data_IF_023046647865
#
_entry.id   IF_023046647865
#
_cell.length_a   1.000
_cell.length_b   1.000
_cell.length_c   1.000
_cell.angle_alpha   90.00
_cell.angle_beta   90.00
_cell.angle_gamma   90.00
#
_symmetry.space_group_name_H-M   'P 1'
#
loop_
_entity.id
_entity.type
_entity.pdbx_description
1 polymer ?
#
# COMPACT_ATOMS: atom_id res chain seq x y z
N UNK A 1 -28.52 -6.57 -15.45
CA UNK A 1 -27.18 -7.31 -14.77
C UNK A 1 -27.11 -6.99 -13.39
N UNK A 2 -27.08 -9.01 -12.99
CA UNK A 2 -26.69 -9.03 -11.13
C UNK A 2 -25.97 -8.44 -10.59
N UNK A 3 -25.46 -8.18 -9.54
CA UNK A 3 -24.11 -7.53 -8.95
C UNK A 3 -23.25 -8.44 -8.93
N UNK A 4 -23.53 -10.11 -9.30
CA UNK A 4 -22.27 -10.71 -9.26
C UNK A 4 -21.85 -10.82 -10.66
N UNK A 5 -22.60 -10.77 -11.94
CA UNK A 5 -22.17 -10.84 -13.42
C UNK A 5 -22.02 -9.18 -12.91
N UNK A 6 -21.76 -8.09 -12.72
CA UNK A 6 -21.27 -7.17 -12.81
C UNK A 6 -19.38 -7.20 -11.88
N UNK A 7 -19.44 -7.64 -10.77
CA UNK A 7 -17.50 -7.91 -10.42
C UNK A 7 -17.19 -8.55 -11.04
N UNK A 8 -17.84 -9.74 -11.47
CA UNK A 8 -17.11 -10.82 -13.07
C UNK A 8 -16.55 -10.45 -13.74
N UNK A 9 -17.30 -9.45 -14.45
CA UNK A 9 -17.24 -8.64 -15.65
C UNK A 9 -16.17 -7.72 -15.50
N UNK A 10 -16.25 -6.59 -14.61
CA UNK A 10 -15.11 -5.86 -14.12
C UNK A 10 -14.14 -6.23 -13.69
N UNK A 11 -14.06 -7.18 -12.98
CA UNK A 11 -12.80 -7.43 -12.32
C UNK A 11 -12.32 -8.38 -13.02
N UNK A 12 -12.33 -9.10 -13.89
CA UNK A 12 -12.01 -10.01 -15.20
C UNK A 12 -11.60 -9.12 -16.38
N UNK A 13 -12.44 -7.82 -16.76
CA UNK A 13 -11.69 -6.83 -17.54
C UNK A 13 -10.42 -6.17 -17.07
N UNK A 14 -10.73 -5.72 -15.81
CA UNK A 14 -9.44 -5.29 -15.62
C UNK A 14 -7.86 -6.16 -14.96
N UNK A 15 -8.54 -7.54 -14.91
CA UNK A 15 -7.54 -8.33 -14.49
C UNK A 15 -6.62 -8.91 -15.97
N UNK A 16 -7.17 -8.86 -17.42
CA UNK A 16 -7.18 -9.27 -18.62
C UNK A 16 -6.18 -7.64 -19.06
N UNK A 17 -6.11 -6.65 -18.32
CA UNK A 17 -5.26 -5.37 -19.01
C UNK A 17 -4.53 -4.73 -17.88
N UNK A 18 -3.83 -5.38 -16.96
CA UNK A 18 -3.34 -4.49 -15.75
C UNK A 18 -2.03 -3.43 -16.38
N UNK A 19 -2.00 -2.52 -15.17
CA UNK A 19 -1.08 -1.55 -16.14
C UNK A 19 -0.27 -1.23 -14.57
N UNK A 20 1.07 -0.99 -15.02
CA UNK A 20 1.88 -0.68 -13.45
C UNK A 20 2.08 0.98 -13.17
N UNK A 21 2.15 1.15 -11.88
CA UNK A 21 2.16 2.30 -11.24
C UNK A 21 2.77 3.43 -12.10
N UNK A 22 2.14 4.24 -11.92
CA UNK A 22 1.62 5.59 -12.87
C UNK A 22 1.92 5.59 -14.28
N UNK A 23 1.03 4.69 -14.82
CA UNK A 23 1.07 4.00 -16.04
C UNK A 23 -0.46 3.23 -16.02
N UNK A 24 -1.61 3.59 -15.20
CA UNK A 24 -2.93 3.19 -15.38
C UNK A 24 -3.44 3.99 -15.92
N UNK A 25 -2.90 4.21 -17.19
CA UNK A 25 -3.54 5.34 -18.45
C UNK A 25 -5.32 4.71 -19.12
N UNK A 26 -5.44 3.22 -19.17
CA UNK A 26 -6.45 2.19 -19.81
C UNK A 26 -7.80 2.74 -18.51
N UNK A 27 -7.06 2.31 -17.36
CA UNK A 27 -7.59 1.60 -15.98
C UNK A 27 -8.06 2.83 -15.72
N UNK A 28 -7.63 4.20 -15.73
CA UNK A 28 -7.82 5.50 -15.04
C UNK A 28 -9.27 6.12 -16.72
N UNK A 29 -9.06 5.44 -17.69
CA UNK A 29 -10.10 6.02 -18.66
C UNK A 29 -11.09 4.88 -18.44
N UNK A 30 -11.33 3.32 -18.20
CA UNK A 30 -12.14 2.70 -17.77
C UNK A 30 -13.00 3.75 -16.69
N UNK A 31 -12.69 3.95 -15.91
CA UNK A 31 -13.38 4.51 -14.43
C UNK A 31 -13.74 5.60 -14.73
N UNK A 32 -13.15 6.58 -15.58
CA UNK A 32 -13.59 8.18 -15.81
C UNK A 32 -15.23 7.54 -16.82
N UNK A 33 -15.24 6.54 -18.11
CA UNK A 33 -16.07 5.92 -18.51
C UNK A 33 -17.16 5.43 -17.78
N UNK A 34 -17.06 4.60 -16.92
CA UNK A 34 -17.79 4.02 -16.05
C UNK A 34 -18.56 5.28 -15.12
N UNK A 35 -17.88 6.45 -14.60
CA UNK A 35 -18.13 7.90 -13.67
C UNK A 35 -19.31 8.48 -14.08
N UNK A 36 -18.88 8.64 -15.81
CA UNK A 36 -19.23 9.40 -17.21
C UNK A 36 -20.57 8.96 -16.98
N UNK A 37 -20.72 7.74 -17.38
CA UNK A 37 -21.94 7.11 -17.41
C UNK A 37 -23.09 6.76 -16.38
N UNK A 38 -23.00 6.81 -15.49
CA UNK A 38 -23.50 7.08 -14.34
C UNK A 38 -23.84 8.69 -13.79
N UNK A 39 -22.94 9.47 -14.78
CA UNK A 39 -23.36 10.87 -14.69
C UNK A 39 -22.84 11.39 -13.02
N UNK A 40 -21.77 11.23 -12.90
CA UNK A 40 -20.98 11.37 -11.74
C UNK A 40 -19.97 12.21 -11.62
N UNK A 41 -19.90 13.80 -11.11
CA UNK A 41 -18.84 14.41 -11.34
C UNK A 41 -17.27 13.80 -10.94
N UNK A 42 -16.70 13.88 -11.62
CA UNK A 42 -15.28 13.10 -11.43
C UNK A 42 -14.16 14.39 -11.59
N UNK A 43 -12.85 13.93 -11.35
CA UNK A 43 -11.68 14.19 -11.90
C UNK A 43 -10.43 13.78 -11.74
N UNK A 44 -9.68 13.70 -12.39
CA UNK A 44 -8.74 13.21 -12.50
C UNK A 44 -6.97 14.18 -12.23
N UNK A 45 -6.97 14.07 -10.84
CA UNK A 45 -5.82 15.09 -10.05
C UNK A 45 -4.67 15.07 -10.42
N UNK A 46 -4.05 14.02 -10.97
CA UNK A 46 -2.45 13.68 -10.74
C UNK A 46 -2.37 12.79 -12.52
N UNK A 47 -1.51 11.99 -12.76
CA UNK A 47 -1.57 11.58 -13.95
C UNK A 47 -2.08 10.87 -13.96
N UNK A 48 -2.43 9.82 -13.42
CA UNK A 48 -3.44 8.47 -13.17
C UNK A 48 -4.60 8.76 -12.46
N UNK A 49 -5.26 7.89 -11.92
CA UNK A 49 -6.39 7.68 -11.20
C UNK A 49 -7.66 8.71 -10.78
N UNK A 50 -8.53 8.79 -10.21
CA UNK A 50 -9.56 9.30 -10.32
C UNK A 50 -10.39 9.77 -9.24
N UNK A 51 -11.01 10.95 -8.98
CA UNK A 51 -11.49 11.18 -7.82
C UNK A 51 -13.02 11.41 -8.19
N UNK A 52 -13.98 10.65 -7.64
CA UNK A 52 -15.34 11.15 -7.85
C UNK A 52 -16.15 11.38 -6.36
N UNK A 53 -17.30 12.47 -6.55
CA UNK A 53 -17.68 12.60 -5.70
C UNK A 53 -19.33 12.86 -6.38
N UNK A 54 -20.16 12.46 -5.47
CA UNK A 54 -21.76 12.46 -4.91
C UNK A 54 -21.87 13.70 -3.56
N UNK A 55 -22.92 14.26 -3.59
CA UNK A 55 -23.49 15.20 -3.13
C UNK A 55 -25.00 14.26 -2.06
N UNK A 56 -24.58 14.52 -0.88
CA UNK A 56 -25.77 13.97 -0.07
C UNK A 56 -26.74 14.63 0.10
N UNK A 57 -27.28 14.12 1.91
CA UNK A 57 -28.28 14.99 2.26
C UNK A 57 -27.96 15.43 3.45
N UNK A 58 -26.56 15.18 4.04
CA UNK A 58 -26.42 15.85 4.94
C UNK A 58 -25.05 16.53 4.84
N UNK A 59 -24.07 17.44 5.73
CA UNK A 59 -23.01 17.97 5.19
C UNK A 59 -21.50 17.05 5.80
N UNK A 60 -21.77 15.68 6.14
CA UNK A 60 -20.71 15.05 6.56
C UNK A 60 -20.12 14.34 4.86
N UNK A 61 -19.56 14.21 4.99
CA UNK A 61 -18.66 13.72 3.61
C UNK A 61 -17.96 12.61 4.20
N UNK A 62 -18.20 11.39 3.69
CA UNK A 62 -16.79 10.45 3.67
C UNK A 62 -16.40 9.47 2.17
N UNK A 63 -15.39 9.06 2.36
CA UNK A 63 -14.35 9.15 1.73
C UNK A 63 -13.81 6.86 1.54
N UNK A 64 -14.00 6.80 0.33
CA UNK A 64 -14.11 5.11 0.34
C UNK A 64 -12.90 4.96 -1.07
N UNK A 65 -11.82 4.50 -0.84
CA UNK A 65 -10.34 4.22 -1.36
C UNK A 65 -10.35 3.01 -1.89
N UNK A 66 -10.22 2.77 -3.25
CA UNK A 66 -9.49 1.29 -4.07
C UNK A 66 -7.94 1.68 -4.45
N UNK A 67 -7.25 0.78 -4.22
CA UNK A 67 -6.09 1.04 -5.33
C UNK A 67 -6.60 0.76 -6.88
N UNK A 68 -5.78 0.97 -7.51
CA UNK A 68 -5.97 0.16 -9.24
C UNK A 68 -4.42 0.05 -10.25
N UNK A 69 -3.41 0.14 -9.64
CA UNK A 69 -1.64 -0.48 -10.24
C UNK A 69 -1.82 -2.26 -10.35
N UNK A 70 -1.06 -2.63 -10.72
CA UNK A 70 -0.71 -3.77 -11.15
C UNK A 70 1.30 -3.72 -10.60
N UNK A 71 1.40 -5.24 -10.79
CA UNK A 71 2.76 -5.42 -10.57
C UNK A 71 3.41 -6.25 -11.85
N UNK A 72 4.68 -6.36 -11.68
CA UNK A 72 5.33 -6.68 -12.92
C UNK A 72 5.61 -7.99 -12.78
N UNK A 73 5.14 -8.82 -12.65
CA UNK A 73 4.69 -9.96 -12.27
C UNK A 73 4.26 -11.05 -13.79
N UNK A 74 4.82 -11.92 -14.07
CA UNK A 74 4.11 -12.66 -15.16
C UNK A 74 3.21 -13.93 -14.75
N UNK A 75 2.18 -13.60 -15.40
CA UNK A 75 0.94 -15.00 -14.18
C UNK A 75 0.69 -15.84 -15.27
N UNK A 76 1.15 -16.94 -14.55
CA UNK A 76 0.92 -18.15 -14.62
C UNK A 76 -0.29 -18.83 -14.61
N UNK A 77 -1.34 -18.65 -14.31
CA UNK A 77 -2.85 -19.24 -14.09
C UNK A 77 -3.54 -19.25 -15.23
N UNK A 78 -4.27 -20.87 -15.26
CA UNK A 78 -5.10 -21.54 -16.70
C UNK A 78 -6.45 -20.63 -16.13
N UNK A 79 -6.87 -19.72 -16.79
CA UNK A 79 -7.97 -18.81 -16.45
C UNK A 79 -8.32 -18.34 -17.61
N UNK A 80 -9.66 -17.94 -18.05
CA UNK A 80 -9.63 -17.41 -19.03
C UNK A 80 -10.04 -16.01 -19.60
N UNK A 81 -9.51 -15.76 -18.50
CA UNK A 81 -9.30 -13.95 -17.60
C UNK A 81 -7.83 -13.67 -17.42
N UNK A 82 -7.22 -14.28 -17.56
CA UNK A 82 -5.39 -14.19 -17.56
C UNK A 82 -4.93 -12.85 -18.04
N UNK A 83 -4.29 -12.58 -17.60
CA UNK A 83 -3.15 -11.02 -18.37
C UNK A 83 -2.97 -11.05 -19.37
N UNK A 84 -2.90 -10.66 -20.39
CA UNK A 84 -3.17 -10.32 -21.33
C UNK A 84 -2.00 -9.30 -21.92
N UNK A 85 -1.48 -8.51 -20.79
CA UNK A 85 0.17 -8.24 -20.89
C UNK A 85 0.95 -8.75 -20.34
N UNK A 86 2.13 -8.93 -21.33
CA UNK A 86 3.01 -9.82 -20.63
C UNK A 86 4.04 -9.28 -19.43
N UNK A 87 4.55 -9.92 -18.91
CA UNK A 87 4.80 -9.60 -16.86
C UNK A 87 3.99 -8.77 -16.56
N UNK A 88 2.86 -8.56 -16.62
CA UNK A 88 2.04 -7.76 -15.99
C UNK A 88 1.03 -8.44 -15.13
N UNK A 89 0.90 -8.33 -13.88
CA UNK A 89 -0.67 -9.10 -13.24
C UNK A 89 -0.98 -8.08 -12.19
N UNK A 90 -2.15 -7.95 -11.84
CA UNK A 90 -3.06 -7.37 -10.33
C UNK A 90 -2.50 -8.85 -9.44
N UNK A 91 -1.32 -8.91 -9.23
CA UNK A 91 -1.04 -9.73 -7.98
C UNK A 91 -1.29 -9.43 -6.45
N UNK A 92 -1.64 -8.11 -6.52
CA UNK A 92 -2.18 -7.65 -5.29
C UNK A 92 -3.56 -7.78 -4.96
N UNK A 93 -4.33 -7.89 -6.16
CA UNK A 93 -5.49 -7.99 -5.96
C UNK A 93 -6.66 -6.63 -6.15
N UNK A 94 -5.80 -5.24 -6.62
CA UNK A 94 -6.48 -3.91 -6.95
C UNK A 94 -7.48 -3.73 -8.17
N UNK A 95 -7.61 -5.03 -8.99
CA UNK A 95 -8.59 -5.17 -9.87
C UNK A 95 -9.39 -5.75 -9.32
N UNK A 96 -9.59 -6.53 -8.01
CA UNK A 96 -11.08 -6.32 -6.84
C UNK A 96 -11.48 -5.63 -6.07
N UNK A 97 -10.22 -4.81 -5.48
CA UNK A 97 -10.35 -3.54 -5.06
C UNK A 97 -11.04 -2.15 -5.73
N UNK A 98 -10.63 -1.94 -6.80
CA UNK A 98 -11.31 -0.93 -7.78
C UNK A 98 -12.72 -1.84 -8.22
N UNK A 99 -12.84 -2.86 -8.30
CA UNK A 99 -14.07 -3.55 -8.94
C UNK A 99 -15.11 -3.12 -7.78
N UNK A 100 -14.95 -3.55 -6.50
CA UNK A 100 -15.71 -3.48 -5.11
C UNK A 100 -15.96 -1.89 -4.73
N UNK A 101 -15.04 -1.01 -5.05
CA UNK A 101 -15.46 0.33 -5.19
C UNK A 101 -16.40 0.68 -6.43
N UNK A 102 -16.25 -0.45 -7.48
CA UNK A 102 -17.37 0.04 -8.81
C UNK A 102 -19.01 -0.24 -8.38
N UNK A 103 -18.96 -1.20 -7.60
CA UNK A 103 -20.24 -1.76 -7.25
C UNK A 103 -20.77 -0.83 -5.98
N UNK A 104 -19.96 -0.31 -4.82
CA UNK A 104 -20.41 0.49 -4.31
C UNK A 104 -20.49 2.15 -4.47
N UNK A 105 -20.29 2.42 -5.87
CA UNK A 105 -20.32 3.95 -6.03
C UNK A 105 -22.01 3.41 -7.24
N UNK A 106 -21.81 2.61 -7.78
CA UNK A 106 -23.67 2.69 -8.37
C UNK A 106 -24.30 2.41 -7.16
N UNK A 107 -24.45 1.50 -6.10
CA UNK A 107 -24.93 2.06 -5.16
C UNK A 107 -25.63 3.07 -4.91
N UNK A 108 -24.77 3.82 -4.20
CA UNK A 108 -24.84 4.87 -3.99
C UNK A 108 -25.27 6.25 -4.96
N UNK A 109 -25.06 6.01 -6.43
CA UNK A 109 -25.88 6.62 -7.43
C UNK A 109 -27.34 6.43 -7.38
N UNK A 110 -27.33 4.60 -7.24
CA UNK A 110 -28.68 4.57 -6.76
C UNK A 110 -29.61 5.25 -5.98
N UNK A 111 -28.84 5.60 -4.61
CA UNK A 111 -29.81 5.82 -3.69
C UNK A 111 -29.13 7.72 -4.10
N UNK A 112 -28.79 8.03 -4.63
CA UNK A 112 -28.63 9.49 -5.09
C UNK A 112 -29.59 9.82 -5.92
N UNK A 113 -30.36 8.65 -6.95
CA UNK A 113 -31.11 9.71 -7.44
C UNK A 113 -32.54 9.49 -6.89
N UNK A 114 -32.48 8.87 -5.80
CA UNK A 114 -34.25 8.33 -5.39
C UNK A 114 -34.16 9.69 -4.22
N UNK A 115 -33.04 10.45 -3.60
CA UNK A 115 -32.64 11.38 -3.10
C UNK A 115 -32.72 10.93 -1.92
N UNK A 116 -32.12 9.84 -1.32
CA UNK A 116 -31.91 8.71 -0.29
C UNK A 116 -30.14 8.63 -0.26
N UNK A 117 -29.57 9.54 -0.60
CA UNK A 117 -28.04 9.18 -0.31
C UNK A 117 -27.85 9.72 1.33
N UNK A 118 -27.43 9.49 2.28
CA UNK A 118 -27.23 9.92 3.31
C UNK A 118 -26.25 10.97 3.58
N UNK A 119 -25.42 11.15 3.16
CA UNK A 119 -24.17 11.52 3.29
C UNK A 119 -23.31 11.96 1.77
N UNK A 120 -22.50 13.02 1.60
CA UNK A 120 -21.64 12.89 0.75
C UNK A 120 -20.74 12.30 0.90
N UNK A 121 -20.46 11.56 -0.39
CA UNK A 121 -19.23 10.68 -0.88
C UNK A 121 -18.26 10.77 -1.69
N UNK A 122 -16.87 10.22 -1.53
CA UNK A 122 -16.05 10.89 -2.25
C UNK A 122 -15.10 8.91 -2.66
N UNK A 123 -15.37 9.48 -3.65
CA UNK A 123 -14.85 7.75 -4.20
C UNK A 123 -13.13 7.61 -4.20
N UNK A 124 -12.27 7.27 -4.75
CA UNK A 124 -10.68 7.65 -4.70
C UNK A 124 -10.34 6.26 -5.39
N UNK A 125 -9.82 6.30 -6.54
CA UNK A 125 -9.70 4.98 -7.71
C UNK A 125 -8.05 5.43 -7.64
N UNK A 126 -7.20 5.59 -6.49
CA UNK A 126 -5.87 5.84 -6.41
C UNK A 126 -5.07 5.27 -7.20
N UNK A 127 -3.79 5.81 -7.72
CA UNK A 127 -2.53 5.07 -9.01
C UNK A 127 -1.70 4.90 -7.60
N UNK A 128 -1.32 3.83 -8.15
CA UNK A 128 0.99 3.53 -7.69
C UNK A 128 0.66 3.36 -6.02
N UNK A 129 0.16 2.51 -5.99
CA UNK A 129 0.01 1.98 -4.21
C UNK A 129 1.82 1.15 -4.15
N UNK A 130 1.91 0.37 -5.07
CA UNK A 130 2.86 -0.46 -4.76
C UNK A 130 4.05 0.26 -4.71
N UNK A 131 4.44 1.60 -5.25
CA UNK A 131 6.05 1.88 -5.84
C UNK A 131 6.23 3.59 -5.38
N UNK A 132 5.04 4.37 -6.11
CA UNK A 132 5.39 5.87 -5.73
C UNK A 132 4.62 6.82 -4.80
N UNK A 133 4.03 6.06 -3.91
CA UNK A 133 3.02 6.39 -2.77
C UNK A 133 2.11 7.49 -3.47
N UNK A 134 1.08 6.71 -4.52
CA UNK A 134 -0.05 7.81 -5.27
C UNK A 134 -0.76 8.46 -3.99
N UNK A 135 -1.29 7.83 -3.14
CA UNK A 135 -2.27 8.21 -1.84
C UNK A 135 -1.19 9.96 -1.61
N UNK A 136 0.08 9.75 -0.96
CA UNK A 136 0.41 10.77 -0.96
C UNK A 136 0.76 12.19 -1.98
N UNK A 137 0.70 11.63 -3.22
CA UNK A 137 0.73 12.74 -4.12
C UNK A 137 -0.84 12.78 -4.64
N UNK A 138 -1.56 12.24 -4.13
CA UNK A 138 -2.97 12.76 -4.64
C UNK A 138 -3.59 13.38 -3.63
N UNK A 139 -2.74 13.40 -1.90
CA UNK A 139 -2.81 14.44 -0.96
C UNK A 139 -1.86 16.02 -1.02
N UNK A 140 -0.80 15.66 -1.97
CA UNK A 140 0.11 16.37 -2.12
C UNK A 140 -0.31 17.74 -3.40
N UNK A 141 -1.53 17.32 -3.93
CA UNK A 141 -2.17 17.95 -5.31
C UNK A 141 -3.20 18.33 -4.84
N UNK A 142 -3.62 18.61 -3.84
CA UNK A 142 -4.35 19.37 -2.69
C UNK A 142 -6.02 18.83 -3.40
N UNK A 143 -6.38 18.14 -3.95
CA UNK A 143 -7.39 17.64 -4.48
C UNK A 143 -8.45 17.51 -3.44
N UNK A 144 -8.10 17.00 -2.10
CA UNK A 144 -9.10 16.99 -1.15
C UNK A 144 -10.00 18.10 -0.53
N UNK A 145 -8.94 19.29 -0.34
CA UNK A 145 -9.07 20.47 0.21
C UNK A 145 -10.75 20.56 0.24
N UNK A 146 -11.28 20.98 -1.05
CA UNK A 146 -12.76 21.16 -1.36
C UNK A 146 -13.99 20.29 -0.77
N UNK A 147 -13.61 19.06 -0.43
CA UNK A 147 -14.33 18.21 0.05
C UNK A 147 -14.96 18.42 1.76
N UNK A 148 -14.16 18.17 2.62
CA UNK A 148 -14.10 18.29 4.12
C UNK A 148 -14.23 17.09 4.39
N UNK A 149 -13.36 16.71 4.56
CA UNK A 149 -13.63 14.80 4.27
C UNK A 149 -13.68 14.61 5.85
N UNK A 150 -14.28 13.45 6.64
CA UNK A 150 -14.55 13.56 7.62
C UNK A 150 -14.04 12.46 8.53
N UNK A 151 -14.13 11.13 7.75
CA UNK A 151 -13.92 10.04 7.16
C UNK A 151 -13.16 9.30 6.22
N UNK A 152 -12.27 8.26 6.65
CA UNK A 152 -11.85 7.95 5.01
C UNK A 152 -11.79 6.12 5.49
N UNK A 153 -11.83 5.40 4.37
CA UNK A 153 -12.46 4.01 4.47
C UNK A 153 -11.43 3.41 3.02
N UNK A 154 -10.65 2.16 3.89
CA UNK A 154 -9.69 1.16 2.71
C UNK A 154 -10.13 -0.03 3.27
N UNK A 155 -10.01 -1.19 2.42
CA UNK A 155 -10.17 -2.02 2.16
C UNK A 155 -9.08 -3.23 1.80
N UNK A 156 -8.62 -4.29 1.80
CA UNK A 156 -7.57 -5.00 0.82
C UNK A 156 -8.36 -6.33 1.11
N UNK A 157 -7.77 -7.21 0.30
CA UNK A 157 -7.94 -8.90 0.16
C UNK A 157 -7.14 -9.13 0.42
N UNK A 158 -7.11 -10.48 1.52
CA UNK A 158 -6.26 -11.09 2.32
C UNK A 158 -6.47 -12.59 1.86
N UNK A 159 -5.85 -13.24 1.15
CA UNK A 159 -5.20 -14.28 0.93
C UNK A 159 -4.77 -14.85 2.07
N UNK A 160 -4.28 -14.63 3.58
CA UNK A 160 -3.93 -15.41 4.72
C UNK A 160 -5.27 -15.61 5.58
N UNK A 161 -6.36 -15.20 5.12
CA UNK A 161 -7.78 -15.44 5.87
C UNK A 161 -8.30 -16.36 4.62
N UNK A 162 -9.07 -16.76 5.69
CA UNK A 162 -10.43 -17.82 4.76
C UNK A 162 -11.29 -16.87 4.19
N UNK A 163 -11.79 -17.35 3.32
CA UNK A 163 -12.96 -16.52 2.16
C UNK A 163 -14.17 -16.67 3.36
N UNK A 164 -14.58 -15.58 3.14
CA UNK A 164 -15.83 -15.28 4.71
C UNK A 164 -15.54 -14.73 6.04
N UNK A 165 -14.32 -14.71 6.40
CA UNK A 165 -13.36 -14.11 7.47
C UNK A 165 -13.13 -12.28 7.22
N UNK A 166 -13.37 -11.46 7.99
CA UNK A 166 -12.64 -10.10 8.23
C UNK A 166 -12.20 -9.83 9.14
N UNK A 167 -10.38 -9.60 8.76
CA UNK A 167 -9.37 -9.41 9.64
C UNK A 167 -9.87 -7.36 9.71
N UNK A 168 -9.46 -7.42 11.14
CA UNK A 168 -9.47 -5.61 11.56
C UNK A 168 -8.56 -5.54 12.81
N UNK A 169 -8.43 -4.53 13.02
CA UNK A 169 -7.52 -4.16 14.55
C UNK A 169 -7.22 -2.79 14.97
N UNK A 170 -7.79 -2.09 16.20
CA UNK A 170 -7.25 -1.27 16.50
C UNK A 170 -6.13 -0.57 16.70
N UNK A 171 -5.63 0.60 16.38
CA UNK A 171 -4.47 1.04 16.07
C UNK A 171 -3.52 0.78 14.30
N UNK A 172 -2.20 0.43 14.94
CA UNK A 172 -1.31 -0.42 13.97
C UNK A 172 -2.06 -1.39 13.42
N UNK A 173 -2.41 -1.61 11.78
CA UNK A 173 -2.71 -2.78 11.10
C UNK A 173 -1.44 -3.36 10.40
N UNK A 174 -0.88 -2.50 9.45
CA UNK A 174 0.53 -2.93 8.76
C UNK A 174 1.45 -2.23 9.49
N UNK A 175 2.71 -2.45 8.71
CA UNK A 175 4.11 -1.65 9.43
C UNK A 175 4.01 -0.64 8.27
N UNK A 176 5.52 0.09 8.82
CA UNK A 176 6.34 1.30 7.34
C UNK A 176 6.52 0.11 6.34
N UNK A 177 7.02 0.92 5.41
CA UNK A 177 7.88 0.41 4.65
C UNK A 177 8.90 1.35 4.21
N UNK A 178 9.86 1.34 4.74
CA UNK A 178 10.90 2.22 4.12
C UNK A 178 12.07 1.46 3.40
N UNK A 179 12.76 1.69 2.61
CA UNK A 179 13.86 1.26 1.64
C UNK A 179 15.39 2.37 2.08
N UNK A 180 15.92 1.77 1.92
CA UNK A 180 17.43 2.64 2.56
C UNK A 180 18.66 2.09 1.63
N UNK A 181 19.43 2.83 0.98
CA UNK A 181 20.86 3.16 0.59
C UNK A 181 22.10 3.69 1.12
N UNK A 182 23.18 2.91 1.40
CA UNK A 182 24.60 3.50 1.52
C UNK A 182 25.26 3.25 0.62
N UNK A 183 25.92 4.72 0.13
CA UNK A 183 26.75 5.13 -0.85
C UNK A 183 28.09 5.25 -0.12
N UNK A 184 29.35 4.40 -0.57
CA UNK A 184 30.93 4.98 -0.43
C UNK A 184 31.29 4.90 -1.55
N UNK A 185 32.29 5.99 -1.21
CA UNK A 185 33.51 6.49 -2.28
C UNK A 185 34.57 6.62 -1.68
N UNK A 186 35.59 6.05 -1.89
CA UNK A 186 37.00 6.15 -1.24
C UNK A 186 37.98 6.66 -2.82
N UNK A 187 39.03 5.69 -2.52
CA UNK A 187 39.85 5.85 -3.79
C UNK A 187 41.04 5.08 -3.84
N UNK A 188 41.02 4.67 -5.40
CA UNK A 188 41.20 3.56 -5.93
C UNK A 188 43.01 3.56 -5.58
N UNK A 189 43.70 2.57 -5.31
CA UNK A 189 45.25 2.40 -5.82
C UNK A 189 45.54 0.86 -5.67
N UNK A 190 46.73 0.46 -6.72
CA UNK A 190 47.27 -0.94 -6.79
C UNK A 190 47.25 -1.43 -4.98
N UNK A 191 46.98 -2.68 -4.92
CA UNK A 191 47.25 -3.51 -3.78
C UNK A 191 48.84 -3.43 -3.27
N UNK A 192 49.72 -3.02 -3.89
CA UNK A 192 50.89 -2.97 -3.52
C UNK A 192 51.32 -2.01 -3.04
N UNK A 193 50.66 -0.88 -2.86
CA UNK A 193 50.67 0.78 -2.50
C UNK A 193 49.35 1.05 -1.80
N UNK A 194 48.57 -0.15 -1.26
CA UNK A 194 47.78 -0.14 -0.44
C UNK A 194 47.26 1.45 -0.06
N UNK A 195 48.12 1.34 0.88
CA UNK A 195 48.34 3.20 2.16
C UNK A 195 48.16 4.24 1.34
N UNK A 196 48.56 4.30 0.09
CA UNK A 196 47.98 5.20 -1.02
C UNK A 196 46.21 5.75 -1.74
N UNK A 197 45.62 4.96 -1.05
CA UNK A 197 44.15 4.33 -1.39
C UNK A 197 43.35 4.53 -0.18
N UNK A 198 41.93 4.33 -0.22
CA UNK A 198 40.74 5.22 0.92
C UNK A 198 39.97 3.51 0.53
N UNK A 199 39.70 2.62 1.59
CA UNK A 199 39.46 1.23 0.66
C UNK A 199 37.90 1.69 1.44
N UNK A 200 36.82 1.75 0.51
CA UNK A 200 35.51 1.62 -0.03
C UNK A 200 34.96 0.56 0.88
N UNK A 201 35.65 -1.41 1.13
CA UNK A 201 35.46 -2.27 1.74
C UNK A 201 35.65 -2.07 2.97
N UNK A 202 36.54 -1.27 3.65
CA UNK A 202 36.78 -1.45 5.10
C UNK A 202 35.28 -0.38 6.04
N UNK A 203 35.18 0.73 5.16
CA UNK A 203 34.15 1.33 5.64
C UNK A 203 32.76 0.40 5.45
N UNK A 204 32.88 -0.14 4.34
CA UNK A 204 31.68 -1.63 4.32
C UNK A 204 31.20 -2.50 5.03
N UNK A 205 32.37 -3.06 5.72
CA UNK A 205 32.45 -4.02 7.21
C UNK A 205 32.25 -3.42 8.02
N UNK A 206 32.52 -1.48 8.24
CA UNK A 206 31.60 -1.12 9.52
C UNK A 206 30.06 -0.74 9.52
N UNK A 207 30.07 0.00 8.52
CA UNK A 207 28.66 -0.09 8.05
C UNK A 207 27.48 -1.11 7.88
N UNK A 208 27.95 -2.30 7.55
CA UNK A 208 27.28 -3.67 7.82
C UNK A 208 27.33 -4.38 8.98
N UNK A 209 28.05 -3.87 9.65
CA UNK A 209 28.53 -4.43 11.01
C UNK A 209 27.24 -3.46 12.04
N UNK A 210 27.26 -1.82 11.95
CA UNK A 210 26.78 -1.09 12.71
C UNK A 210 24.88 -1.29 12.72
N UNK A 211 24.81 -1.03 11.15
CA UNK A 211 23.06 -1.16 10.60
C UNK A 211 22.69 -2.77 11.27
N UNK A 212 23.19 -3.80 11.35
CA UNK A 212 22.79 -4.76 11.63
C UNK A 212 22.60 -4.90 13.33
N UNK A 213 22.93 -4.16 14.01
CA UNK A 213 22.98 -3.97 15.58
C UNK A 213 21.86 -2.91 15.99
N UNK A 214 21.43 -2.23 15.21
CA UNK A 214 20.40 -1.16 15.54
C UNK A 214 19.51 -1.18 16.02
N UNK A 215 18.91 -2.89 15.50
CA UNK A 215 17.41 -2.80 15.98
C UNK A 215 17.47 -3.72 17.85
N UNK A 216 19.07 -4.34 18.08
CA UNK A 216 19.76 -4.75 18.74
C UNK A 216 19.83 -4.17 20.32
N UNK A 217 19.97 -2.63 20.06
CA UNK A 217 20.76 -1.85 21.09
C UNK A 217 20.17 -0.34 21.39
N UNK A 218 19.36 0.04 19.61
CA UNK A 218 18.54 0.81 19.66
C UNK A 218 17.06 0.97 20.02
N UNK A 219 16.54 0.13 19.63
CA UNK A 219 14.93 -0.23 19.63
C UNK A 219 14.66 -0.68 20.89
N UNK A 220 13.25 -0.57 20.95
CA UNK A 220 12.25 -1.63 22.31
C UNK A 220 12.76 -3.07 21.70
N UNK A 221 13.20 -3.88 22.66
CA UNK A 221 12.63 -5.09 22.31
C UNK A 221 11.49 -5.72 22.39
N UNK A 222 10.37 -4.80 22.92
CA UNK A 222 9.05 -5.74 22.78
C UNK A 222 8.40 -4.97 21.72
N UNK A 223 8.62 -3.80 20.80
CA UNK A 223 8.28 -3.42 19.80
C UNK A 223 8.84 -4.45 18.92
N UNK A 224 7.97 -5.18 17.71
CA UNK A 224 8.50 -5.56 16.37
C UNK A 224 9.01 -4.72 15.23
N UNK A 225 10.42 -5.22 15.11
CA UNK A 225 10.79 -4.21 13.96
C UNK A 225 11.62 -5.06 13.05
N UNK A 226 11.40 -4.48 11.56
CA UNK A 226 12.83 -5.33 10.88
C UNK A 226 13.71 -4.05 10.52
N UNK A 227 15.27 -4.42 10.62
CA UNK A 227 16.34 -3.55 9.61
C UNK A 227 16.68 -4.71 9.17
N UNK A 228 16.76 -4.53 7.83
CA UNK A 228 17.53 -5.85 7.06
C UNK A 228 18.18 -5.28 5.93
N UNK A 229 19.73 -6.04 5.75
CA UNK A 229 20.34 -5.69 4.11
C UNK A 229 19.49 -6.39 3.36
N UNK A 230 19.41 -6.40 2.48
CA UNK A 230 19.46 -7.06 0.95
C UNK A 230 20.38 -7.34 0.30
N UNK A 231 21.24 -6.43 -0.09
CA UNK A 231 22.60 -5.95 -0.63
C UNK A 231 23.72 -5.40 -0.61
N UNK A 232 24.49 -5.77 -0.78
CA UNK A 232 25.82 -5.16 -0.87
C UNK A 232 26.81 -5.63 -2.14
N UNK A 233 27.28 -4.34 -2.75
CA UNK A 233 28.31 -4.59 -3.67
C UNK A 233 29.33 -3.51 -2.88
N UNK A 234 30.63 -3.93 -3.52
CA UNK A 234 32.08 -3.43 -2.83
C UNK A 234 33.37 -3.83 -3.48
N UNK A 235 33.39 -3.24 -4.75
CA UNK A 235 35.22 -3.07 -5.69
C UNK A 235 34.73 -3.38 -6.69
N UNK A 236 36.14 -3.28 -7.30
CA UNK A 236 35.52 -3.23 -8.94
C UNK A 236 36.58 -4.38 -9.72
N UNK A 237 37.66 -4.63 -8.87
CA UNK A 237 38.70 -5.52 -9.38
C UNK A 237 39.15 -6.20 -8.26
N UNK A 238 39.89 -7.68 -8.12
CA UNK A 238 41.22 -8.47 -6.73
C UNK A 238 42.31 -7.92 -6.66
N UNK A 239 42.82 -6.57 -7.60
CA UNK A 239 44.27 -6.41 -6.74
C UNK A 239 44.34 -5.17 -6.89
N UNK A 240 43.54 -4.16 -6.82
CA UNK A 240 43.01 -3.03 -6.59
C UNK A 240 42.39 -2.44 -4.79
N UNK A 241 42.74 -1.55 -4.69
CA UNK A 241 42.13 -0.89 -3.25
C UNK A 241 40.71 -0.46 -3.91
N UNK A 242 39.25 -1.10 -3.13
CA UNK A 242 37.79 -0.63 -3.61
C UNK A 242 37.70 0.56 -3.48
N UNK A 243 36.98 1.29 -4.58
CA UNK A 243 36.79 3.04 -4.53
C UNK A 243 35.36 3.15 -4.27
N UNK A 244 34.74 1.60 -5.16
CA UNK A 244 33.40 2.51 -4.67
C UNK A 244 32.09 1.22 -3.88
N UNK A 245 31.36 1.50 -3.49
CA UNK A 245 30.61 0.49 -2.84
C UNK A 245 29.24 1.18 -2.44
N UNK A 246 28.24 -0.09 -2.54
CA UNK A 246 26.90 0.26 -1.76
C UNK A 246 26.34 -0.77 -0.49
N UNK A 247 25.24 -0.33 -0.23
CA UNK A 247 24.23 -1.50 0.64
C UNK A 247 22.94 -1.04 0.68
N UNK A 248 22.11 -2.03 0.49
CA UNK A 248 21.08 -1.81 0.42
C UNK A 248 19.88 -2.24 1.06
N UNK A 249 18.80 -2.13 1.34
CA UNK A 249 17.84 -2.62 2.43
C UNK A 249 16.83 -2.11 3.04
N UNK A 250 16.12 -2.98 3.84
CA UNK A 250 14.49 -2.48 4.08
C UNK A 250 14.28 -1.67 5.63
N UNK A 251 13.59 -1.40 5.84
CA UNK A 251 13.10 -1.22 7.13
C UNK A 251 11.76 -1.28 7.51
N UNK A 252 11.09 -1.96 8.66
CA UNK A 252 9.52 -2.20 8.76
C UNK A 252 9.39 -1.72 10.33
N UNK A 253 8.51 -0.95 10.69
CA UNK A 253 8.20 -0.59 11.96
C UNK A 253 7.10 -0.37 12.12
N UNK A 254 5.95 -0.61 13.38
CA UNK A 254 4.56 -0.16 13.50
C UNK A 254 4.80 1.31 14.43
N UNK A 255 6.06 1.65 15.03
CA UNK A 255 5.83 3.00 15.60
C UNK A 255 6.81 3.63 14.67
N UNK A 256 5.99 5.27 14.55
CA UNK A 256 6.80 6.12 13.52
C UNK A 256 8.40 6.62 14.30
N UNK A 257 8.16 6.35 15.77
CA UNK A 257 9.03 6.99 16.32
C UNK A 257 10.53 6.17 16.51
N UNK A 258 10.29 4.78 15.94
CA UNK A 258 11.01 3.51 15.83
C UNK A 258 11.67 3.88 14.48
N UNK A 259 10.89 4.02 13.17
CA UNK A 259 11.41 4.63 12.59
C UNK A 259 12.55 5.81 11.95
N UNK A 260 12.47 6.77 13.08
CA UNK A 260 13.22 7.81 13.40
C UNK A 260 14.40 7.80 13.62
N UNK A 261 14.26 7.03 14.61
CA UNK A 261 15.34 6.41 15.72
C UNK A 261 16.66 5.67 14.54
N UNK A 262 15.85 4.63 13.76
CA UNK A 262 16.58 4.16 12.84
C UNK A 262 17.29 4.98 11.64
N UNK A 263 16.37 5.67 10.68
CA UNK A 263 17.27 6.80 10.53
C UNK A 263 18.51 7.61 10.91
N UNK A 264 17.82 7.91 12.32
CA UNK A 264 19.11 8.39 12.54
C UNK A 264 20.13 8.01 12.85
N UNK A 265 20.36 6.58 13.75
CA UNK A 265 21.26 5.95 13.67
C UNK A 265 21.92 5.75 12.36
N UNK A 266 21.03 5.29 11.26
CA UNK A 266 21.81 5.52 9.87
C UNK A 266 22.87 6.66 9.69
N UNK A 267 22.32 7.33 9.68
CA UNK A 267 22.86 9.03 9.40
C UNK A 267 24.02 8.94 10.16
N UNK A 268 24.03 8.79 11.66
CA UNK A 268 25.32 8.86 12.86
C UNK A 268 26.42 7.85 11.60
N UNK A 269 26.21 6.39 11.21
CA UNK A 269 26.89 5.70 10.90
C UNK A 269 27.29 5.89 9.77
N UNK A 270 26.81 6.98 8.72
CA UNK A 270 27.42 7.68 7.35
C UNK A 270 28.98 8.33 8.07
N UNK A 271 28.00 9.11 8.94
CA UNK A 271 28.93 10.45 9.71
C UNK A 271 30.24 9.86 10.39
N UNK A 272 30.14 8.44 10.89
CA UNK A 272 30.79 7.89 11.31
C UNK A 272 32.07 6.96 10.42
N UNK A 273 32.08 6.99 9.24
CA UNK A 273 32.49 6.63 7.98
C UNK A 273 33.35 7.30 7.78
N UNK A 274 32.92 8.40 7.53
CA UNK A 274 33.41 9.51 6.96
C UNK A 274 34.80 9.96 7.63
N UNK A 275 34.84 10.08 9.07
CA UNK A 275 35.92 10.28 10.13
C UNK A 275 36.87 9.25 10.21
N UNK A 276 36.55 8.21 10.05
CA UNK A 276 37.37 6.93 10.50
C UNK A 276 37.99 6.39 9.37
N UNK A 277 37.35 6.98 8.14
CA UNK A 277 38.04 5.67 7.14
C UNK A 277 38.61 7.05 5.89
N UNK A 278 38.58 8.20 6.23
CA UNK A 278 38.21 9.19 5.03
C UNK A 278 37.43 8.95 3.67
N UNK A 279 36.22 8.00 3.72
CA UNK A 279 35.35 7.48 2.76
C UNK A 279 34.24 8.74 3.14
N UNK A 280 33.94 8.81 2.04
CA UNK A 280 32.69 9.41 1.44
C UNK A 280 31.52 8.80 1.91
N UNK A 281 30.59 8.68 2.88
CA UNK A 281 29.45 8.09 2.95
C UNK A 281 28.01 8.88 3.23
N UNK A 282 27.69 8.25 2.42
CA UNK A 282 26.00 9.10 2.35
C UNK A 282 25.01 7.62 2.62
N UNK A 283 23.54 7.88 3.20
CA UNK A 283 22.63 7.53 3.24
C UNK A 283 21.38 8.00 2.74
N UNK A 284 20.82 7.50 1.76
CA UNK A 284 19.18 7.99 1.55
C UNK A 284 18.37 6.97 1.53
N UNK A 285 17.26 7.48 1.31
CA UNK A 285 16.24 6.91 2.14
C UNK A 285 14.67 6.74 0.96
N UNK A 286 14.61 5.81 0.45
CA UNK A 286 13.06 5.98 -0.65
C UNK A 286 11.80 6.41 0.52
N UNK A 287 11.16 7.65 -0.28
CA UNK A 287 10.11 7.80 0.27
C UNK A 287 9.04 6.79 0.25
N UNK A 288 8.89 6.18 2.15
CA UNK A 288 8.58 5.06 2.63
C UNK A 288 6.93 5.30 2.72
N UNK A 289 6.34 4.55 3.24
CA UNK A 289 4.97 4.61 3.90
C UNK A 289 4.90 4.42 5.30
N UNK A 290 4.48 5.50 5.62
CA UNK A 290 4.20 5.26 7.38
C UNK A 290 3.27 4.00 7.91
N UNK A 291 3.37 3.33 9.36
CA UNK A 291 2.66 2.29 10.01
C UNK A 291 1.26 2.84 9.40
N UNK A 292 0.33 1.68 8.84
CA UNK A 292 -1.24 1.86 8.42
C UNK A 292 -1.64 1.84 9.85
N UNK A 293 -2.56 3.25 10.44
CA UNK A 293 -2.96 3.36 11.97
C UNK A 293 -4.52 3.60 11.85
N UNK A 294 -5.14 2.48 12.31
CA UNK A 294 -6.78 2.51 12.52
C UNK A 294 -6.87 3.35 13.77
N UNK A 295 -8.36 4.84 13.47
CA UNK A 295 -8.44 5.81 14.12
C UNK A 295 -9.34 4.64 15.47
N UNK A 296 -9.05 5.00 16.72
CA UNK A 296 -9.95 4.38 17.67
C UNK A 296 -11.12 5.12 17.35
N UNK A 297 -11.60 6.22 17.27
CA UNK A 297 -13.01 7.08 17.70
C UNK A 297 -14.26 6.08 16.20
N UNK A 298 -13.59 5.41 15.10
CA UNK A 298 -14.14 4.71 14.34
C UNK A 298 -14.40 3.15 14.56
N UNK A 299 -13.45 2.59 15.26
CA UNK A 299 -13.78 1.40 15.38
C UNK A 299 -15.11 0.95 15.92
N UNK A 300 -15.79 1.52 16.90
CA UNK A 300 -16.83 0.58 17.12
C UNK A 300 -18.13 0.62 16.46
N UNK A 301 -18.11 1.81 15.20
CA UNK A 301 -19.11 2.17 13.92
C UNK A 301 -18.32 1.06 12.95
N UNK A 302 -16.96 0.83 12.51
CA UNK A 302 -16.77 -0.43 12.08
C UNK A 302 -17.12 -1.87 12.57
N UNK A 303 -16.61 -2.08 14.03
CA UNK A 303 -17.14 -3.23 14.15
C UNK A 303 -18.48 -3.63 14.08
N UNK A 304 -19.70 -2.75 14.19
CA UNK A 304 -20.90 -2.60 14.21
C UNK A 304 -21.76 -2.72 12.21
N UNK A 305 -20.56 -2.23 11.74
CA UNK A 305 -20.85 -2.77 10.41
C UNK A 305 -20.54 -3.75 10.08
N UNK A 306 -19.65 -4.20 10.27
CA UNK A 306 -19.10 -5.73 10.31
C UNK A 306 -19.69 -6.72 10.90
N UNK A 307 -20.25 -6.16 12.12
CA UNK A 307 -21.14 -7.30 12.51
C UNK A 307 -22.97 -7.81 11.78
N UNK A 308 -22.68 -6.62 11.42
CA UNK A 308 -24.32 -6.53 10.42
C UNK A 308 -24.41 -7.45 8.96
N UNK A 309 -23.30 -8.00 8.96
CA UNK A 309 -23.12 -8.44 7.28
C UNK A 309 -22.24 -10.43 8.41
N UNK A 310 -22.97 -11.34 6.79
CA UNK A 310 -22.71 -12.52 7.58
C UNK A 310 -21.42 -13.46 7.24
N UNK A 311 -20.50 -12.45 8.24
CA UNK A 311 -18.97 -12.80 7.91
C UNK A 311 -18.72 -13.08 9.35
N UNK A 312 -17.17 -13.99 9.49
CA UNK A 312 -16.35 -14.47 10.62
C UNK A 312 -15.73 -13.34 10.67
N UNK A 313 -15.95 -12.84 12.26
CA UNK A 313 -14.96 -11.32 12.76
C UNK A 313 -13.97 -12.16 13.15
N UNK A 314 -12.42 -11.05 12.48
CA UNK A 314 -11.34 -11.98 13.42
C UNK A 314 -10.80 -10.49 13.33
N UNK A 315 -10.08 -10.64 15.31
CA UNK A 315 -9.41 -9.16 15.34
C UNK A 315 -8.36 -9.62 15.89
N UNK A 316 -7.45 -8.90 15.07
CA UNK A 316 -6.10 -9.81 15.28
C UNK A 316 -5.11 -8.91 16.08
N UNK A 317 -4.82 -9.28 17.14
CA UNK A 317 -3.90 -9.37 18.07
C UNK A 317 -2.64 -8.91 17.87
N UNK A 318 -1.84 -9.18 16.14
CA UNK A 318 -0.88 -8.19 15.78
C UNK A 318 -0.81 -8.00 14.36
N UNK A 319 -0.27 -6.84 14.04
CA UNK A 319 -0.56 -6.19 12.64
C UNK A 319 0.35 -7.20 11.98
N UNK A 320 -0.18 -6.79 10.08
CA UNK A 320 0.87 -7.28 9.26
C UNK A 320 2.09 -7.02 9.12
N UNK A 321 3.30 -7.19 7.93
CA UNK A 321 4.31 -6.70 8.44
C UNK A 321 4.84 -6.40 7.34
N UNK A 322 3.55 -5.87 6.18
CA UNK A 322 3.59 -5.57 4.95
C UNK A 322 3.19 -3.45 5.19
N UNK A 323 3.68 -3.33 3.96
CA UNK A 323 3.40 -1.93 4.30
C UNK A 323 2.17 -1.26 3.11
N UNK A 324 1.21 -0.24 3.43
CA UNK A 324 0.56 0.21 2.61
C UNK A 324 0.03 1.44 3.08
N UNK A 325 -0.13 2.28 1.64
CA UNK A 325 0.16 3.65 1.04
C UNK A 325 -1.49 4.29 1.53
N UNK A 326 -2.29 3.72 1.73
CA UNK A 326 -3.55 4.40 2.87
C UNK A 326 -3.05 4.84 4.02
N UNK A 327 -1.88 4.62 4.47
CA UNK A 327 -1.50 5.28 5.50
C UNK A 327 -1.56 6.62 5.63
N UNK A 328 -1.22 7.38 4.65
CA UNK A 328 -0.68 8.42 4.28
C UNK A 328 -2.17 9.57 4.28
N UNK A 329 -3.47 8.66 4.21
CA UNK A 329 -4.78 9.75 4.37
C UNK A 329 -4.82 10.31 6.00
N UNK A 330 -4.32 9.41 6.68
CA UNK A 330 -4.59 9.69 7.68
C UNK A 330 -3.96 11.07 8.34
N UNK A 331 -3.59 12.05 7.53
CA UNK A 331 -3.03 13.59 7.54
C UNK A 331 -4.43 14.26 6.74
N UNK A 332 -5.42 13.51 6.23
CA UNK A 332 -6.58 14.47 5.76
C UNK A 332 -8.14 14.15 6.97
N UNK A 333 -8.33 12.77 7.59
CA UNK A 333 -8.92 12.15 8.33
C UNK A 333 -8.76 11.31 8.92
N UNK A 334 -9.64 11.02 10.08
CA UNK A 334 -9.90 9.58 10.67
C UNK A 334 -9.96 8.83 10.04
N UNK A 335 -9.12 7.67 9.65
CA UNK A 335 -9.14 6.45 8.33
C UNK A 335 -8.85 5.25 8.90
N UNK A 336 -9.35 4.16 8.78
CA UNK A 336 -9.97 2.86 9.03
C UNK A 336 -9.72 1.59 7.48
N UNK A 337 -9.12 0.28 7.71
CA UNK A 337 -9.00 -0.49 7.04
C UNK A 337 -8.92 -1.56 7.57
N UNK A 338 -9.26 -2.32 6.81
CA UNK A 338 -9.69 -3.73 6.98
C UNK A 338 -9.34 -4.67 6.13
N UNK A 339 -9.25 -5.75 6.07
CA UNK A 339 -8.80 -6.88 5.52
C UNK A 339 -9.97 -8.06 4.96
N UNK A 340 -10.55 -7.88 3.76
CA UNK A 340 -11.33 -9.54 3.39
C UNK A 340 -10.01 -10.76 2.71
N UNK A 341 -10.61 -11.52 3.80
CA UNK A 341 -9.68 -13.10 3.07
C UNK A 341 -10.76 -13.67 2.14
N UNK A 342 -9.69 -14.32 1.15
CA UNK A 342 -10.22 -14.38 0.04
C UNK A 342 -9.53 -16.50 -0.17
N UNK A 343 -8.49 -16.44 0.73
CA UNK A 343 -8.30 -17.88 0.78
C UNK A 343 -9.79 -18.59 0.63
N UNK A 344 -9.57 -19.97 -0.48
CA UNK A 344 -10.51 -20.41 -0.62
C UNK A 344 -9.72 -22.35 -1.19
N UNK A 345 -9.56 -23.20 -0.06
CA UNK A 345 -8.85 -24.45 -0.43
C UNK A 345 -9.16 -25.37 -1.26
N UNK A 346 -10.62 -25.27 -1.56
CA UNK A 346 -11.24 -26.37 -2.39
C UNK A 346 -11.19 -25.85 -3.46
N UNK A 347 -10.98 -24.30 -3.89
CA UNK A 347 -10.67 -23.79 -5.02
C UNK A 347 -9.26 -23.81 -5.77
N UNK A 348 -8.78 -24.36 -5.07
CA UNK A 348 -7.05 -23.82 -4.87
C UNK A 348 -6.61 -22.48 -5.01
N UNK A 349 -7.39 -21.45 -4.37
CA UNK A 349 -7.01 -20.35 -4.14
C UNK A 349 -5.96 -19.67 -2.69
N UNK A 350 -5.09 -20.48 -2.84
CA UNK A 350 -4.44 -20.80 -1.83
C UNK A 350 -3.18 -19.83 -1.65
N UNK A 351 -2.39 -19.23 -2.75
CA UNK A 351 -1.71 -18.17 -3.22
C UNK A 351 -1.81 -16.98 -2.35
N UNK A 352 -0.18 -16.39 -2.10
CA UNK A 352 -0.47 -15.09 -1.39
C UNK A 352 0.04 -13.68 -2.42
N UNK A 353 0.07 -13.03 -1.82
CA UNK A 353 0.05 -11.61 -2.14
C UNK A 353 0.99 -11.56 -3.09
N UNK A 354 1.23 -10.80 -4.38
CA UNK A 354 2.84 -10.40 -4.95
C UNK A 354 3.63 -11.85 -5.56
N UNK A 355 2.41 -13.48 -5.75
CA UNK A 355 2.44 -14.56 -6.29
C UNK A 355 2.06 -14.31 -7.80
N UNK A 356 2.69 -14.99 -8.46
CA UNK A 356 1.75 -15.18 -9.95
C UNK A 356 0.53 -15.95 -10.10
N UNK A 357 0.53 -16.85 -9.22
CA UNK A 357 -0.91 -16.79 -9.16
C UNK A 357 -1.98 -16.81 -8.03
N UNK A 358 -1.78 -15.94 -7.14
CA UNK A 358 -2.96 -15.03 -6.57
C UNK A 358 -4.60 -15.20 -7.40
N UNK A 359 -5.20 -15.45 -7.03
CA UNK A 359 -6.67 -15.53 -7.79
C UNK A 359 -7.64 -15.73 -6.77
N UNK A 360 -8.63 -15.20 -6.91
CA UNK A 360 -10.01 -15.36 -5.73
C UNK A 360 -11.49 -15.63 -6.08
N UNK A 361 -12.36 -15.54 -5.28
CA UNK A 361 -13.55 -15.97 -5.57
C UNK A 361 -14.72 -14.91 -5.47
N UNK A 362 -14.95 -14.04 -6.60
CA UNK A 362 -15.48 -12.89 -7.41
C UNK A 362 -16.41 -11.95 -5.89
N UNK A 363 -17.13 -13.04 -5.40
CA UNK A 363 -18.05 -12.94 -4.64
C UNK A 363 -17.93 -12.32 -2.87
N UNK A 364 -16.61 -12.32 -2.62
CA UNK A 364 -16.02 -11.38 -1.48
C UNK A 364 -16.14 -9.86 -2.09
N UNK A 365 -16.10 -9.74 -3.40
CA UNK A 365 -16.50 -8.27 -3.61
C UNK A 365 -17.63 -7.53 -3.57
N UNK A 366 -18.71 -8.54 -3.09
CA UNK A 366 -20.27 -8.15 -3.57
C UNK A 366 -20.33 -7.96 -1.26
N UNK A 367 -19.42 -8.68 -0.75
CA UNK A 367 -19.09 -8.60 0.72
C UNK A 367 -18.46 -7.11 1.26
N UNK A 368 -17.43 -6.74 0.53
CA UNK A 368 -16.78 -5.42 0.54
C UNK A 368 -17.34 -4.44 0.17
N UNK A 369 -18.34 -4.63 -1.14
CA UNK A 369 -19.09 -3.02 -0.70
C UNK A 369 -20.46 -3.38 -0.04
N UNK A 370 -20.82 -4.77 0.62
CA UNK A 370 -22.30 -4.53 1.68
C UNK A 370 -21.45 -3.72 2.98
N UNK A 371 -19.69 -4.29 3.44
CA UNK A 371 -19.56 -3.12 4.61
C UNK A 371 -19.57 -2.03 4.16
N UNK A 372 -19.16 -1.09 2.90
CA UNK A 372 -19.09 0.47 2.42
C UNK A 372 -20.44 0.80 2.53
N UNK A 373 -21.79 -0.12 2.15
CA UNK A 373 -23.16 0.64 2.30
C UNK A 373 -23.61 0.24 3.57
N UNK A 374 -23.04 -0.40 5.00
CA UNK A 374 -23.52 -0.43 6.24
C UNK A 374 -22.16 0.39 6.63
N UNK A 375 -21.33 0.98 6.71
CA UNK A 375 -20.63 2.14 6.72
C UNK A 375 -21.34 3.50 6.34
N UNK A 376 -21.74 3.57 4.85
CA UNK A 376 -22.43 4.51 4.84
C UNK A 376 -23.98 5.23 5.60
N UNK A 377 -24.59 3.81 5.97
CA UNK A 377 -25.78 4.40 6.93
C UNK A 377 -25.45 4.29 8.07
N UNK A 378 -24.42 4.76 8.36
CA UNK A 378 -24.51 5.24 10.00
C UNK A 378 -24.71 6.19 10.19
N UNK A 379 -25.62 6.55 10.99
CA UNK A 379 -25.74 7.85 11.16
C UNK A 379 -27.11 8.46 10.56
N UNK A 380 -27.73 7.67 9.75
CA UNK A 380 -28.21 8.30 8.53
C UNK A 380 -29.67 8.53 9.68
N UNK A 381 -29.96 7.82 10.97
CA UNK A 381 -31.34 7.89 11.32
C UNK A 381 -31.25 8.83 12.62
N UNK A 382 -30.25 9.90 12.83
CA UNK A 382 -30.99 10.49 14.18
C UNK A 382 -30.74 12.29 13.46
#
# INVERSE_FOLDING_TARGET
MSELEFVKNTRRYLHQHPELSMQEYETTAYIEDFLKQLNIPYERPIQTGVIGYLEGNSNHTIAYRADIDALPIQEVNDVPYKSTVDQVMHACGHDGHTTALMLFTQRCKALYDKGELPHNVVFIYQPSEETEAGANQLIQSNVFDKYNIEKIYGVHIMPFEDVGTVAFKNDEITASATEYRFYLKGSSSHVASKEDGKAASEAMMHVLSQVTQIQQFHLNGLNRNIVHVGQFNVGEAINTVPENGYLEGTIRTYDTNDLEIVKNQMQKIAESVELLFDVTCTVDFAEGYPPTTNDAQLYDGVKEALTSLDLTLHELEKPYLFGEDFSFYRQLAPSYFVFFGTRNVEKDYIYGLHTNRLNFDEEVLISVADYYTALLNQGADK
#
